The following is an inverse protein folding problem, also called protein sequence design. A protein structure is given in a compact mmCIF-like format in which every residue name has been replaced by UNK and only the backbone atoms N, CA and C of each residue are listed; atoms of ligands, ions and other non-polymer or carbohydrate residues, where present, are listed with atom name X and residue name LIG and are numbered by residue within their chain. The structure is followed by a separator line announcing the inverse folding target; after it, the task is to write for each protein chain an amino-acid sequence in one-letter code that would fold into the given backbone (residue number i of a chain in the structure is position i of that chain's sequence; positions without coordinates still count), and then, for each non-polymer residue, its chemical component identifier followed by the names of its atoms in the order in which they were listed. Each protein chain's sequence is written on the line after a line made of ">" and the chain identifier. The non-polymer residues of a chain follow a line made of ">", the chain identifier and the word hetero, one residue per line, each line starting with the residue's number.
data_IF_038705359475
#
_entry.id   IF_038705359475
#
_cell.length_a   1.000
_cell.length_b   1.000
_cell.length_c   1.000
_cell.angle_alpha   90.00
_cell.angle_beta   90.00
_cell.angle_gamma   90.00
#
_symmetry.space_group_name_H-M   'P 1'
#
loop_
_entity.id
_entity.type
_entity.pdbx_description
1 polymer ?
#
# COMPACT_ATOMS: atom_id res chain seq x y z
N UNK A 1 -9.24 -15.90 64.95
CA UNK A 1 -9.89 -16.00 63.16
C UNK A 1 -10.33 -14.57 63.51
N UNK A 2 -10.02 -13.81 62.39
CA UNK A 2 -10.97 -12.76 61.78
C UNK A 2 -9.65 -11.78 60.59
N UNK A 3 -9.40 -12.45 59.54
CA UNK A 3 -8.72 -12.20 58.23
C UNK A 3 -8.19 -10.88 58.13
N UNK A 4 -7.28 -10.57 57.51
CA UNK A 4 -6.99 -8.99 57.36
C UNK A 4 -7.57 -9.67 55.66
N UNK A 5 -7.66 -8.31 55.39
CA UNK A 5 -8.09 -7.52 53.81
C UNK A 5 -7.11 -6.43 53.84
N UNK A 6 -6.57 -6.95 52.71
CA UNK A 6 -5.57 -5.61 51.95
C UNK A 6 -6.71 -6.09 50.55
N UNK A 7 -5.91 -4.99 49.48
CA UNK A 7 -6.58 -5.23 48.36
C UNK A 7 -7.97 -4.79 47.54
N UNK A 8 -7.97 -4.18 46.45
CA UNK A 8 -7.27 -3.35 45.54
C UNK A 8 -8.58 -2.04 44.90
N UNK A 9 -7.82 -0.89 44.91
CA UNK A 9 -8.77 -0.03 43.40
C UNK A 9 -8.29 -0.61 42.07
N UNK A 10 -9.13 -1.59 41.63
CA UNK A 10 -9.12 -2.02 40.28
C UNK A 10 -9.32 -0.54 39.04
N UNK A 11 -7.85 -0.18 38.99
CA UNK A 11 -8.37 0.97 37.45
C UNK A 11 -8.04 0.16 36.46
N UNK A 12 -9.80 0.28 35.86
CA UNK A 12 -9.82 -0.29 34.86
C UNK A 12 -9.23 0.41 33.64
N UNK A 13 -8.55 0.51 33.05
CA UNK A 13 -7.51 0.58 31.80
C UNK A 13 -8.53 0.31 30.72
N UNK A 14 -9.29 1.07 29.96
CA UNK A 14 -9.92 1.28 28.66
C UNK A 14 -8.76 1.03 27.64
N UNK A 15 -8.59 -0.29 27.20
CA UNK A 15 -7.53 -0.56 25.84
C UNK A 15 -8.26 0.33 24.61
N UNK A 16 -7.87 0.98 24.08
CA UNK A 16 -8.31 1.71 23.07
C UNK A 16 -8.07 0.60 21.75
N UNK A 17 -8.68 -0.46 21.22
CA UNK A 17 -8.37 -1.33 20.42
C UNK A 17 -8.01 -0.79 19.46
N UNK A 18 -6.86 -1.24 18.93
CA UNK A 18 -6.29 -0.34 17.58
C UNK A 18 -6.96 -1.35 16.01
N UNK A 19 -7.77 -0.28 15.26
CA UNK A 19 -8.29 -1.15 13.88
C UNK A 19 -6.97 -1.16 13.10
N UNK A 20 -6.75 -2.59 13.15
CA UNK A 20 -5.93 -3.65 12.59
C UNK A 20 -6.01 -2.89 10.93
N UNK A 21 -5.25 -1.96 10.01
CA UNK A 21 -5.20 -1.88 8.60
C UNK A 21 -5.45 -3.47 8.31
N UNK A 22 -5.71 -3.39 6.86
CA UNK A 22 -5.44 -4.68 6.04
C UNK A 22 -4.02 -4.77 5.52
N UNK A 23 -3.37 -3.55 6.25
CA UNK A 23 -1.79 -4.25 5.73
C UNK A 23 -0.61 -5.07 6.85
N UNK A 24 -0.80 -6.13 6.44
CA UNK A 24 -0.27 -7.26 7.69
C UNK A 24 1.19 -7.02 7.63
N UNK A 25 1.44 -6.60 8.43
CA UNK A 25 3.72 -6.31 8.77
C UNK A 25 4.25 -7.43 8.77
N UNK A 26 4.14 -8.55 7.78
CA UNK A 26 4.87 -9.65 8.00
C UNK A 26 6.66 -9.58 8.86
N UNK A 27 7.01 -10.35 9.90
CA UNK A 27 8.12 -10.06 10.36
C UNK A 27 9.46 -10.40 9.65
N UNK A 28 10.16 -9.32 9.73
CA UNK A 28 11.32 -9.26 8.99
C UNK A 28 11.35 -8.27 7.63
N UNK A 29 9.93 -8.22 7.28
CA UNK A 29 9.26 -7.40 6.07
C UNK A 29 8.82 -5.70 6.65
N UNK A 30 9.91 -5.15 7.37
CA UNK A 30 10.02 -3.87 8.05
C UNK A 30 10.37 -2.63 6.91
N UNK A 31 11.18 -3.08 6.16
CA UNK A 31 11.35 -2.32 4.96
C UNK A 31 10.40 -2.13 3.75
N UNK A 32 8.94 -1.43 3.66
CA UNK A 32 8.40 -0.88 2.47
C UNK A 32 9.12 -0.89 1.10
N UNK A 33 10.03 -0.44 1.27
CA UNK A 33 10.97 0.17 -0.01
C UNK A 33 12.47 -0.14 -0.09
N UNK A 34 12.84 -0.74 -1.34
CA UNK A 34 14.39 -1.15 -1.79
C UNK A 34 15.12 -0.69 -3.03
N UNK A 35 15.73 0.16 -2.35
CA UNK A 35 16.40 0.66 -3.51
C UNK A 35 17.95 1.16 -3.27
N UNK A 36 18.59 1.38 -4.25
CA UNK A 36 20.26 1.30 -3.98
C UNK A 36 20.63 2.43 -4.55
N UNK A 37 20.05 3.69 -5.19
CA UNK A 37 20.27 4.90 -5.47
C UNK A 37 19.04 5.63 -5.62
N UNK A 38 19.83 7.51 -5.63
CA UNK A 38 18.63 8.36 -5.15
C UNK A 38 17.64 8.00 -6.26
N UNK A 39 16.42 8.47 -6.14
CA UNK A 39 15.12 8.24 -6.79
C UNK A 39 15.05 9.59 -7.62
N UNK A 40 14.40 9.75 -8.95
CA UNK A 40 14.30 10.57 -9.47
C UNK A 40 13.28 12.07 -8.94
N UNK A 41 12.97 12.33 -7.94
CA UNK A 41 12.48 13.13 -7.62
C UNK A 41 12.99 13.71 -6.50
N UNK A 42 15.00 13.31 -5.96
CA UNK A 42 15.76 13.78 -4.89
C UNK A 42 16.80 14.65 -5.65
N UNK A 43 16.23 14.83 -6.79
CA UNK A 43 17.55 15.42 -7.82
C UNK A 43 16.64 16.30 -8.74
N UNK A 44 15.65 15.65 -9.59
CA UNK A 44 15.05 17.04 -10.61
C UNK A 44 14.15 17.81 -9.63
N UNK A 45 14.22 19.17 -10.54
CA UNK A 45 13.43 20.21 -10.12
C UNK A 45 12.33 20.67 -10.38
N UNK A 46 11.33 21.26 -10.20
CA UNK A 46 9.65 20.98 -10.09
C UNK A 46 9.44 21.64 -11.56
N UNK A 47 10.30 22.88 -11.57
CA UNK A 47 10.50 23.72 -13.14
C UNK A 47 10.90 22.97 -14.22
N UNK A 48 12.12 21.75 -13.84
CA UNK A 48 12.24 20.70 -15.22
C UNK A 48 11.03 19.62 -15.48
N UNK A 49 10.10 19.53 -14.68
CA UNK A 49 8.66 18.72 -14.81
C UNK A 49 8.00 19.06 -16.08
N UNK A 50 7.54 18.78 -17.22
CA UNK A 50 6.59 19.02 -18.38
C UNK A 50 5.74 19.38 -17.62
N UNK A 51 4.78 20.01 -18.01
CA UNK A 51 3.24 21.25 -17.25
C UNK A 51 2.10 19.87 -18.19
N UNK A 52 2.44 19.06 -19.15
CA UNK A 52 1.83 18.09 -19.84
C UNK A 52 3.00 16.83 -20.82
N UNK A 53 2.37 15.52 -19.77
CA UNK A 53 3.49 14.27 -20.29
C UNK A 53 2.23 13.65 -20.70
N UNK A 54 2.55 12.78 -21.47
CA UNK A 54 2.01 11.67 -22.27
C UNK A 54 2.70 10.19 -22.89
N UNK A 55 3.10 9.28 -22.13
CA UNK A 55 3.68 7.82 -22.30
C UNK A 55 3.28 7.40 -24.02
N UNK A 56 1.82 7.61 -23.84
CA UNK A 56 1.66 6.87 -25.27
C UNK A 56 2.14 7.86 -26.56
N UNK A 57 3.03 9.00 -25.96
CA UNK A 57 3.23 9.59 -27.57
C UNK A 57 4.92 10.36 -26.74
N UNK A 58 5.81 9.90 -26.32
CA UNK A 58 6.86 10.46 -26.59
C UNK A 58 7.74 10.46 -27.61
N UNK A 59 8.33 11.73 -28.35
CA UNK A 59 8.75 12.09 -29.27
C UNK A 59 8.68 11.33 -30.70
N UNK A 60 7.20 10.52 -31.03
CA UNK A 60 6.37 10.05 -31.86
C UNK A 60 6.15 8.59 -31.39
N UNK A 61 6.61 8.10 -30.07
CA UNK A 61 6.62 6.46 -30.10
C UNK A 61 5.82 6.59 -28.76
N UNK A 62 5.20 5.23 -28.74
CA UNK A 62 4.11 5.08 -27.81
C UNK A 62 5.29 3.70 -26.52
N UNK A 63 4.61 4.08 -25.12
CA UNK A 63 5.24 3.14 -24.53
C UNK A 63 4.14 3.00 -23.28
N UNK A 64 2.67 2.84 -23.89
CA UNK A 64 2.07 2.06 -23.16
C UNK A 64 1.90 0.43 -23.52
N UNK A 65 1.59 -0.04 -22.66
CA UNK A 65 1.11 -1.84 -22.73
C UNK A 65 -0.16 -1.58 -23.84
N UNK A 66 -0.91 -3.24 -24.31
CA UNK A 66 -2.38 -2.98 -24.88
C UNK A 66 -3.34 -2.77 -24.00
N UNK A 67 -4.60 -2.25 -24.20
CA UNK A 67 -5.56 -2.17 -23.10
C UNK A 67 -6.45 -3.55 -23.14
N UNK A 68 -6.61 -3.96 -21.96
CA UNK A 68 -7.26 -5.40 -21.43
C UNK A 68 -8.53 -5.29 -21.18
N UNK A 69 -9.38 -5.83 -20.92
CA UNK A 69 -10.58 -6.11 -21.21
C UNK A 69 -10.16 -7.17 -20.15
N UNK A 70 -10.70 -6.97 -18.44
CA UNK A 70 -11.38 -7.59 -17.05
C UNK A 70 -12.26 -8.28 -17.01
N UNK A 71 -13.28 -7.77 -18.24
CA UNK A 71 -14.51 -8.38 -17.38
C UNK A 71 -15.31 -9.39 -18.42
N UNK A 72 -14.00 -10.35 -19.45
CA UNK A 72 -14.97 -10.83 -20.69
C UNK A 72 -13.63 -11.76 -20.55
N UNK A 73 -13.88 -13.34 -20.35
CA UNK A 73 -15.51 -13.84 -21.00
C UNK A 73 -15.77 -14.37 -19.18
N UNK A 74 -15.23 -13.71 -18.18
CA UNK A 74 -15.73 -14.16 -17.03
C UNK A 74 -15.73 -12.59 -16.07
N UNK A 75 -16.42 -12.04 -15.43
CA UNK A 75 -16.72 -11.30 -14.53
C UNK A 75 -15.64 -11.33 -13.33
N UNK A 76 -14.12 -11.29 -13.24
CA UNK A 76 -13.02 -11.41 -12.18
C UNK A 76 -13.17 -9.91 -11.52
N UNK A 77 -13.67 -10.00 -10.21
CA UNK A 77 -14.02 -8.52 -9.11
C UNK A 77 -12.90 -8.42 -8.60
N UNK A 78 -11.74 -9.75 -8.27
CA UNK A 78 -10.61 -9.54 -7.77
C UNK A 78 -9.49 -8.44 -8.09
N UNK A 79 -9.29 -8.20 -9.92
CA UNK A 79 -8.45 -8.10 -10.85
C UNK A 79 -8.28 -6.55 -11.23
N UNK A 80 -8.17 -5.56 -10.35
CA UNK A 80 -7.94 -4.22 -9.96
C UNK A 80 -6.58 -3.99 -9.68
N UNK A 81 -5.55 -4.66 -9.39
CA UNK A 81 -4.43 -4.80 -8.88
C UNK A 81 -3.45 -5.91 -9.79
N UNK A 82 -4.27 -6.38 -10.70
CA UNK A 82 -3.51 -7.29 -11.59
C UNK A 82 -4.54 -8.41 -12.72
N UNK A 83 -4.27 -8.00 -13.83
CA UNK A 83 -4.64 -8.21 -14.79
C UNK A 83 -4.87 -9.65 -15.11
N UNK A 84 -4.36 -10.63 -14.63
CA UNK A 84 -4.41 -12.14 -14.72
C UNK A 84 -5.73 -12.82 -13.52
N UNK A 85 -6.63 -13.74 -14.48
CA UNK A 85 -7.44 -13.83 -13.26
C UNK A 85 -6.66 -15.76 -13.33
N UNK A 86 -6.36 -16.02 -11.90
CA UNK A 86 -6.18 -17.66 -11.11
C UNK A 86 -7.10 -18.61 -11.95
N UNK A 87 -6.60 -19.26 -12.59
CA UNK A 87 -7.29 -20.54 -13.48
C UNK A 87 -7.55 -21.08 -12.21
#
# INVERSE_FOLDING_TARGET
>A
MKISTALALLVTSAAAQQRINEIVRLEAHDKPEDYSSPLPHDYIQDDEVPRSWHWGNVDGKNFLTHQLNQHIPQYCKWHAWAVDCPK
#
